data_IF_670739543687
#
_entry.id   IF_670739543687
#
_cell.length_a   1.000
_cell.length_b   1.000
_cell.length_c   1.000
_cell.angle_alpha   90.00
_cell.angle_beta   90.00
_cell.angle_gamma   90.00
#
_symmetry.space_group_name_H-M   'P 1'
#
loop_
_entity.id
_entity.type
_entity.pdbx_description
1 polymer ?
#
# COMPACT_ATOMS: atom_id res chain seq x y z
N UNK A 1 35.11 -4.42 -15.04
CA UNK A 1 34.40 -5.13 -14.02
C UNK A 1 32.95 -4.77 -15.26
N UNK A 2 32.61 -6.06 -15.56
CA UNK A 2 31.19 -5.74 -15.94
C UNK A 2 30.07 -5.67 -14.88
N UNK A 3 29.53 -3.94 -14.60
CA UNK A 3 28.72 -3.71 -13.62
C UNK A 3 26.99 -4.35 -14.30
N UNK A 4 26.60 -5.69 -14.08
CA UNK A 4 25.47 -5.92 -14.40
C UNK A 4 24.54 -4.72 -13.73
N UNK A 5 23.17 -4.53 -14.94
CA UNK A 5 22.77 -3.39 -14.44
C UNK A 5 21.90 -3.90 -12.99
N UNK A 6 22.26 -2.80 -12.20
CA UNK A 6 21.05 -2.86 -11.23
C UNK A 6 19.52 -3.75 -11.16
N UNK A 7 19.38 -4.58 -9.86
CA UNK A 7 18.03 -5.45 -9.98
C UNK A 7 16.66 -4.41 -10.01
N UNK A 8 15.97 -4.45 -10.99
CA UNK A 8 14.34 -3.62 -11.23
C UNK A 8 14.18 -3.40 -10.11
N UNK A 9 13.78 -2.24 -9.47
CA UNK A 9 12.64 -1.65 -8.29
C UNK A 9 11.20 -1.98 -8.87
N UNK A 10 10.22 -2.69 -8.24
CA UNK A 10 8.80 -3.08 -8.10
C UNK A 10 8.24 -2.86 -7.26
N UNK A 11 7.67 -1.34 -7.45
CA UNK A 11 6.51 -1.29 -5.98
C UNK A 11 5.77 -1.85 -5.58
N UNK A 12 5.37 -2.49 -4.72
CA UNK A 12 4.17 -3.36 -4.46
C UNK A 12 3.21 -2.89 -3.52
N UNK A 13 3.37 -1.53 -3.64
CA UNK A 13 1.80 -0.57 -3.26
C UNK A 13 2.20 0.76 -3.01
N UNK A 14 1.72 1.05 -4.34
CA UNK A 14 0.95 2.49 -4.15
C UNK A 14 -0.31 3.06 -4.32
N UNK A 15 -0.66 4.18 -4.67
CA UNK A 15 -1.72 4.86 -4.46
C UNK A 15 -2.35 6.07 -5.81
N UNK A 16 -3.51 5.84 -6.35
CA UNK A 16 -4.06 7.89 -7.13
C UNK A 16 -5.14 7.63 -6.38
N UNK A 17 -5.38 8.67 -6.76
CA UNK A 17 -7.11 9.31 -6.49
C UNK A 17 -6.72 10.69 -5.99
N UNK A 18 -7.17 11.44 -7.05
CA UNK A 18 -7.13 13.01 -6.77
C UNK A 18 -8.09 13.83 -6.08
N UNK A 19 -7.45 14.40 -5.14
CA UNK A 19 -6.70 15.34 -4.68
C UNK A 19 -5.89 14.68 -3.78
N UNK A 20 -6.25 13.45 -2.92
CA UNK A 20 -5.33 12.94 -1.85
C UNK A 20 -4.29 11.97 -2.04
N UNK A 21 -4.04 11.87 -2.79
CA UNK A 21 -3.03 10.66 -3.61
C UNK A 21 -2.74 10.60 -4.58
N UNK A 22 -2.57 11.91 -5.09
CA UNK A 22 -2.41 12.99 -6.58
C UNK A 22 -2.96 11.91 -8.09
N UNK A 23 -2.29 12.02 -9.34
CA UNK A 23 -2.68 11.33 -10.17
C UNK A 23 -1.89 10.69 -10.53
N UNK A 24 -1.97 9.39 -11.70
CA UNK A 24 -1.48 8.47 -12.60
C UNK A 24 -0.12 9.62 -12.71
N UNK A 25 -0.33 10.51 -13.50
CA UNK A 25 1.47 11.40 -14.31
C UNK A 25 2.01 11.33 -13.19
N UNK A 26 1.38 12.06 -11.95
CA UNK A 26 2.14 12.12 -10.61
C UNK A 26 3.35 11.65 -10.30
N UNK A 27 2.41 10.12 -10.03
CA UNK A 27 3.52 8.46 -10.08
C UNK A 27 4.26 8.02 -10.83
N UNK A 28 3.78 8.25 -12.38
CA UNK A 28 4.63 7.70 -12.99
C UNK A 28 5.94 8.72 -13.52
N UNK A 29 5.66 10.17 -12.95
CA UNK A 29 7.27 11.28 -13.12
C UNK A 29 7.73 10.19 -11.47
N UNK A 30 7.27 10.23 -10.24
CA UNK A 30 8.19 9.65 -8.97
C UNK A 30 9.23 8.50 -9.51
N UNK A 31 8.01 7.68 -10.25
CA UNK A 31 8.81 6.47 -10.60
C UNK A 31 9.98 6.09 -11.57
N UNK A 32 9.32 6.82 -12.32
CA UNK A 32 10.88 7.43 -13.11
C UNK A 32 11.77 7.90 -12.63
N UNK A 33 11.81 9.15 -11.68
CA UNK A 33 12.57 9.69 -10.76
C UNK A 33 13.77 8.66 -10.24
N UNK A 34 12.94 7.98 -9.09
CA UNK A 34 13.15 6.82 -8.49
C UNK A 34 13.74 5.21 -9.04
N UNK A 35 13.36 4.93 -10.48
CA UNK A 35 14.01 4.04 -11.15
C UNK A 35 12.99 2.62 -10.60
N UNK A 36 12.05 2.79 -10.41
CA UNK A 36 10.34 2.15 -10.22
C UNK A 36 9.95 1.79 -11.62
N UNK A 37 10.47 0.30 -12.17
CA UNK A 37 10.17 0.31 -13.29
C UNK A 37 8.80 -0.18 -13.21
N UNK A 38 8.13 -0.93 -12.18
CA UNK A 38 6.54 -1.31 -12.08
C UNK A 38 5.89 -1.10 -10.84
N UNK A 39 4.49 -1.15 -10.91
CA UNK A 39 3.72 -1.36 -9.33
C UNK A 39 2.35 -1.89 -9.27
N UNK A 40 1.95 -1.88 -8.14
CA UNK A 40 0.80 -1.91 -7.87
C UNK A 40 0.44 -0.96 -7.38
N UNK A 41 -0.89 -0.44 -8.15
CA UNK A 41 -1.29 0.77 -7.37
C UNK A 41 -3.39 0.29 -6.93
N UNK A 42 -3.17 0.54 -5.77
CA UNK A 42 -4.48 0.52 -5.26
C UNK A 42 -5.37 1.74 -5.31
N UNK A 43 -6.59 1.66 -4.97
CA UNK A 43 -7.38 2.22 -4.22
C UNK A 43 -8.01 2.64 -3.02
N UNK A 44 -7.56 3.70 -2.78
CA UNK A 44 -7.60 4.63 -1.27
C UNK A 44 -9.10 3.82 -0.40
N UNK A 45 -9.06 3.70 0.88
CA UNK A 45 -10.11 3.41 1.36
C UNK A 45 -11.35 4.39 1.45
N UNK A 46 -12.65 4.38 0.86
CA UNK A 46 -13.62 5.13 0.25
C UNK A 46 -13.86 6.43 -0.82
N UNK A 47 -12.65 5.65 -1.58
CA UNK A 47 -12.02 6.58 -2.78
C UNK A 47 -12.06 6.14 -4.13
N UNK A 48 -13.34 5.51 -4.13
CA UNK A 48 -13.21 4.75 -5.45
C UNK A 48 -13.27 5.46 -7.01
N UNK A 49 -12.19 6.07 -6.90
CA UNK A 49 -11.63 6.87 -8.07
C UNK A 49 -11.12 5.67 -9.08
N UNK A 50 -12.08 4.90 -10.27
CA UNK A 50 -11.99 4.12 -11.15
C UNK A 50 -11.61 4.79 -12.52
N UNK A 51 -11.89 6.10 -12.35
CA UNK A 51 -10.86 6.76 -13.42
C UNK A 51 -9.47 6.72 -13.42
N UNK A 52 -8.81 7.42 -12.45
CA UNK A 52 -7.35 7.27 -11.97
C UNK A 52 -7.18 5.95 -11.96
N UNK A 53 -7.19 4.60 -11.99
CA UNK A 53 -6.98 3.29 -12.35
C UNK A 53 -7.16 3.12 -13.71
N UNK A 54 -8.03 3.61 -14.89
CA UNK A 54 -8.23 3.60 -16.03
C UNK A 54 -7.02 4.44 -16.64
N UNK A 55 -6.90 5.42 -16.04
CA UNK A 55 -5.81 6.42 -16.87
C UNK A 55 -4.37 6.06 -16.38
N UNK A 56 -4.77 5.41 -15.07
CA UNK A 56 -2.68 4.71 -14.72
C UNK A 56 -2.70 3.37 -15.72
N UNK A 57 -3.68 2.84 -16.17
CA UNK A 57 -3.10 1.32 -16.92
C UNK A 57 -2.74 2.29 -18.50
N UNK A 58 -3.89 2.97 -18.80
CA UNK A 58 -3.21 3.71 -20.10
C UNK A 58 -2.08 4.32 -19.89
N UNK A 59 -2.07 4.96 -19.26
CA UNK A 59 -0.47 5.68 -19.31
C UNK A 59 0.51 4.71 -19.29
N UNK A 60 0.50 3.45 -18.28
CA UNK A 60 1.61 2.92 -17.67
C UNK A 60 1.33 1.12 -18.44
N UNK A 61 0.64 1.07 -18.85
CA UNK A 61 -0.03 -0.35 -19.40
C UNK A 61 0.67 -1.48 -18.97
N UNK A 62 1.21 -2.28 -19.10
CA UNK A 62 2.07 -4.02 -18.27
C UNK A 62 2.47 -3.55 -17.22
N UNK A 63 3.27 -2.54 -17.28
CA UNK A 63 3.94 -1.95 -16.01
C UNK A 63 3.35 -2.21 -14.87
N UNK A 64 1.95 -1.51 -14.67
CA UNK A 64 1.24 -1.75 -13.59
C UNK A 64 0.26 -2.99 -13.10
N UNK A 65 -0.36 -2.72 -12.24
CA UNK A 65 -1.69 -3.84 -11.31
C UNK A 65 -2.37 -3.16 -10.85
N UNK A 66 -3.54 -3.03 -11.22
CA UNK A 66 -5.03 -2.50 -10.72
C UNK A 66 -5.22 -2.84 -9.41
N UNK A 67 -5.69 -2.67 -8.50
CA UNK A 67 -6.67 -2.94 -6.99
C UNK A 67 -7.25 -2.16 -6.39
N UNK A 68 -8.85 -2.91 -6.59
CA UNK A 68 -9.63 -2.34 -6.30
C UNK A 68 -10.36 -1.93 -4.77
N UNK A 69 -11.53 -1.56 -4.46
CA UNK A 69 -12.02 -1.48 -3.09
C UNK A 69 -13.26 -2.08 -2.94
N UNK A 70 -13.86 -2.37 -1.87
CA UNK A 70 -15.25 -3.27 -1.26
C UNK A 70 -16.09 -2.09 -0.91
N UNK A 71 -16.16 -0.62 -2.06
CA UNK A 71 -17.31 0.32 -2.10
C UNK A 71 -18.64 -0.33 -2.37
N UNK A 72 -19.45 0.54 -1.25
CA UNK A 72 -21.01 0.42 -1.34
C UNK A 72 -21.47 0.44 0.21
N UNK A 73 -23.10 0.99 0.21
CA UNK A 73 -23.46 1.16 1.27
C UNK A 73 -23.81 -0.36 2.09
N UNK A 74 -23.94 -1.26 1.34
CA UNK A 74 -23.82 -2.83 2.26
C UNK A 74 -23.36 -3.46 1.65
N UNK A 75 -23.25 -4.68 1.73
CA UNK A 75 -22.94 -5.76 1.06
C UNK A 75 -23.23 -6.21 -0.13
N UNK A 76 -24.12 -6.19 -0.69
CA UNK A 76 -24.85 -6.05 -2.40
C UNK A 76 -24.56 -5.36 -3.06
N UNK A 77 -24.35 -4.10 -2.35
CA UNK A 77 -24.07 -3.31 -2.99
C UNK A 77 -22.39 -3.32 -3.45
N UNK A 78 -21.13 -3.78 -2.42
CA UNK A 78 -20.01 -3.94 -1.98
C UNK A 78 -19.67 -4.87 -3.45
N UNK A 79 -20.67 -6.03 -2.99
CA UNK A 79 -20.40 -7.38 -4.34
C UNK A 79 -20.55 -6.96 -5.58
N UNK A 80 -21.60 -6.39 -5.75
CA UNK A 80 -21.98 -6.00 -6.98
C UNK A 80 -20.72 -5.32 -7.72
N UNK A 81 -20.62 -4.30 -7.11
CA UNK A 81 -18.79 -3.76 -7.56
C UNK A 81 -17.67 -4.29 -7.64
N UNK A 82 -17.51 -5.37 -6.52
CA UNK A 82 -16.34 -6.19 -6.54
C UNK A 82 -16.55 -7.35 -7.59
N UNK A 83 -18.02 -7.67 -8.41
CA UNK A 83 -18.08 -8.45 -9.43
C UNK A 83 -17.56 -7.51 -11.26
N UNK A 84 -18.21 -6.03 -11.15
CA UNK A 84 -17.67 -5.05 -11.89
C UNK A 84 -16.34 -4.85 -11.85
N UNK A 85 -15.35 -4.67 -10.39
CA UNK A 85 -14.17 -4.57 -10.54
C UNK A 85 -13.70 -5.76 -11.52
N UNK A 86 -14.05 -6.57 -11.39
CA UNK A 86 -12.98 -8.11 -11.68
C UNK A 86 -13.63 -7.38 -13.37
N UNK A 87 -14.42 -7.58 -14.12
CA UNK A 87 -14.25 -7.32 -15.05
C UNK A 87 -13.64 -5.67 -15.57
N UNK A 88 -13.36 -4.96 -14.96
CA UNK A 88 -12.61 -3.91 -15.18
C UNK A 88 -11.27 -4.23 -15.25
N UNK A 89 -10.80 -5.80 -14.86
CA UNK A 89 -9.51 -6.15 -14.76
C UNK A 89 -8.48 -5.78 -13.89
N UNK A 90 -8.89 -5.61 -12.94
CA UNK A 90 -8.34 -5.69 -11.57
C UNK A 90 -7.25 -6.85 -11.28
N UNK A 91 -5.82 -6.85 -10.95
CA UNK A 91 -6.03 -7.89 -10.41
C UNK A 91 -5.88 -8.23 -8.80
N UNK A 92 -6.65 -7.37 -8.05
CA UNK A 92 -7.02 -7.74 -6.70
C UNK A 92 -8.02 -6.58 -5.59
N UNK A 93 -8.09 -6.61 -4.76
CA UNK A 93 -8.67 -5.97 -3.93
C UNK A 93 -8.05 -5.90 -2.46
N UNK A 94 -7.89 -4.14 -2.16
CA UNK A 94 -7.60 -3.92 -0.71
C UNK A 94 -8.37 -4.32 -0.19
N UNK A 95 -7.93 -4.42 1.28
CA UNK A 95 -9.76 -5.39 2.03
C UNK A 95 -8.61 -4.48 3.37
N UNK A 96 -9.59 -3.25 3.91
CA UNK A 96 -9.82 -3.20 5.61
C UNK A 96 -9.68 -4.68 6.49
N UNK A 97 -9.71 -4.19 7.83
CA UNK A 97 -9.54 -5.66 8.89
C UNK A 97 -11.75 -5.69 9.00
N UNK A 98 -12.60 -4.69 8.97
CA UNK A 98 -13.59 -4.77 9.03
C UNK A 98 -14.31 -4.85 8.09
N UNK A 99 -13.46 -4.33 6.20
CA UNK A 99 -14.05 -5.30 4.99
C UNK A 99 -14.36 -6.69 4.88
N UNK A 100 -13.15 -7.40 5.72
CA UNK A 100 -12.39 -8.72 5.34
C UNK A 100 -13.78 -9.41 6.14
N UNK A 101 -14.13 -8.80 7.77
CA UNK A 101 -15.02 -9.10 8.97
C UNK A 101 -16.58 -9.13 8.13
N UNK A 102 -16.74 -8.16 7.55
CA UNK A 102 -18.48 -7.48 7.46
C UNK A 102 -18.58 -7.99 5.81
N UNK A 103 -17.89 -8.65 4.92
CA UNK A 103 -18.24 -9.10 3.58
C UNK A 103 -17.41 -10.26 3.12
N UNK A 104 -18.23 -11.41 3.84
CA UNK A 104 -17.56 -13.20 3.26
C UNK A 104 -18.09 -12.97 1.86
N UNK A 105 -18.99 -12.72 1.06
CA UNK A 105 -19.59 -12.62 -0.32
C UNK A 105 -18.67 -11.93 -0.92
N UNK A 106 -17.64 -11.09 -0.65
CA UNK A 106 -17.03 -10.46 -1.48
C UNK A 106 -15.20 -11.24 -1.69
N UNK A 107 -14.95 -12.07 -0.57
CA UNK A 107 -14.09 -12.50 -0.64
C UNK A 107 -14.66 -13.44 -1.16
N UNK A 108 -15.27 -14.30 -1.10
CA UNK A 108 -15.83 -15.81 -1.99
C UNK A 108 -15.61 -15.28 -3.56
N UNK A 109 -16.12 -14.52 -3.86
CA UNK A 109 -16.12 -13.65 -5.20
C UNK A 109 -14.85 -13.35 -5.58
N UNK A 110 -13.71 -12.90 -4.96
CA UNK A 110 -12.43 -12.92 -5.19
C UNK A 110 -11.70 -13.64 -5.08
N UNK A 111 -12.14 -14.53 -4.32
CA UNK A 111 -11.16 -16.36 -4.36
C UNK A 111 -11.87 -17.08 -5.78
N UNK A 112 -12.69 -16.91 -6.19
CA UNK A 112 -13.07 -17.57 -7.64
C UNK A 112 -12.73 -17.46 -8.89
N UNK A 113 -12.55 -15.82 -8.63
CA UNK A 113 -11.67 -15.16 -9.55
C UNK A 113 -10.54 -15.07 -9.30
N UNK A 114 -9.69 -16.03 -8.30
CA UNK A 114 -8.66 -16.20 -8.49
C UNK A 114 -7.59 -14.91 -8.29
N UNK A 115 -8.10 -13.98 -7.40
CA UNK A 115 -7.52 -12.63 -7.15
C UNK A 115 -6.36 -12.54 -5.91
N UNK A 116 -5.85 -11.44 -6.22
CA UNK A 116 -4.85 -11.20 -4.46
C UNK A 116 -6.07 -10.26 -3.84
N UNK A 117 -5.58 -10.74 -2.54
CA UNK A 117 -6.02 -10.01 -1.23
C UNK A 117 -5.01 -8.75 -1.13
N UNK A 118 -5.15 -7.75 -0.88
CA UNK A 118 -4.34 -6.92 -0.82
C UNK A 118 -4.94 -6.59 0.85
N UNK A 119 -4.44 -7.51 1.81
CA UNK A 119 -5.40 -7.35 3.37
C UNK A 119 -4.52 -6.40 4.23
N UNK A 120 -5.06 -5.32 4.30
CA UNK A 120 -4.47 -4.55 5.34
C UNK A 120 -4.65 -4.76 6.99
N UNK A 121 -3.26 -4.68 7.54
CA UNK A 121 -3.49 -4.82 8.81
C UNK A 121 -4.12 -6.27 9.68
N UNK A 122 -3.59 -7.19 8.96
CA UNK A 122 -4.19 -8.47 9.11
C UNK A 122 -4.55 -9.07 10.35
N UNK A 123 -3.10 -8.44 11.00
CA UNK A 123 -2.64 -9.37 12.43
C UNK A 123 -3.58 -8.25 13.22
N UNK A 124 -4.31 -7.16 13.42
CA UNK A 124 -4.89 -6.41 14.21
C UNK A 124 -6.00 -7.44 15.13
N UNK A 125 -6.93 -8.06 14.30
CA UNK A 125 -7.94 -9.20 14.53
C UNK A 125 -7.51 -10.30 14.71
N UNK A 126 -7.93 -11.14 15.26
CA UNK A 126 -8.06 -12.71 15.34
C UNK A 126 -8.96 -13.69 14.55
N UNK A 127 -10.02 -12.77 14.10
CA UNK A 127 -11.21 -13.20 13.01
C UNK A 127 -11.09 -13.02 11.66
N UNK A 128 -9.88 -12.15 11.93
CA UNK A 128 -9.33 -11.58 9.95
C UNK A 128 -8.20 -12.06 9.77
N UNK A 129 -7.27 -12.66 10.81
CA UNK A 129 -6.13 -13.76 10.10
C UNK A 129 -6.99 -15.06 10.35
N UNK A 130 -7.99 -15.45 11.41
CA UNK A 130 -8.38 -16.90 10.92
C UNK A 130 -9.27 -16.80 9.87
N UNK A 131 -9.88 -15.72 9.24
CA UNK A 131 -10.53 -16.02 7.85
C UNK A 131 -10.06 -15.69 6.42
N UNK A 132 -8.32 -15.23 7.46
CA UNK A 132 -7.43 -15.37 5.81
C UNK A 132 -6.82 -16.83 6.06
N UNK A 133 -6.71 -17.14 6.74
CA UNK A 133 -6.06 -18.80 6.29
C UNK A 133 -7.61 -19.70 5.74
N UNK A 134 -8.41 -19.63 6.66
CA UNK A 134 -9.60 -20.43 5.73
C UNK A 134 -9.78 -19.59 4.44
N UNK A 135 -9.82 -18.45 3.68
CA UNK A 135 -9.78 -18.42 2.66
C UNK A 135 -9.00 -19.00 1.79
N UNK A 136 -6.88 -18.94 2.11
CA UNK A 136 -6.17 -19.44 1.33
C UNK A 136 -6.61 -21.20 1.36
N UNK A 137 -6.74 -21.90 2.69
CA UNK A 137 -7.13 -23.38 1.92
C UNK A 137 -8.20 -23.44 1.22
N UNK A 138 -9.26 -22.89 1.47
CA UNK A 138 -10.84 -22.88 0.27
C UNK A 138 -9.98 -22.53 -1.32
N UNK A 139 -9.35 -21.49 -1.50
CA UNK A 139 -9.23 -21.01 -2.75
C UNK A 139 -7.76 -21.33 -3.16
N UNK A 140 -7.35 -22.31 -3.82
CA UNK A 140 -5.99 -22.84 -4.01
C UNK A 140 -5.23 -22.18 -5.00
N UNK A 141 -5.87 -20.67 -6.04
CA UNK A 141 -4.99 -20.01 -6.70
C UNK A 141 -5.04 -18.54 -6.12
N UNK A 142 -5.95 -18.45 -5.41
CA UNK A 142 -5.65 -17.11 -4.29
C UNK A 142 -4.52 -16.72 -3.78
N UNK A 143 -3.75 -15.29 -3.63
CA UNK A 143 -2.94 -15.05 -3.04
C UNK A 143 -3.29 -14.19 -1.69
N UNK A 144 -2.28 -13.86 -0.96
CA UNK A 144 -2.38 -12.67 0.21
C UNK A 144 -1.27 -11.93 -0.31
N UNK A 145 -1.31 -10.67 -0.16
CA UNK A 145 -0.26 -9.70 0.17
C UNK A 145 -0.85 -8.66 0.73
N UNK A 146 -0.31 -8.34 2.24
CA UNK A 146 -0.47 -7.54 3.01
C UNK A 146 0.43 -6.18 3.15
N UNK A 147 -0.16 -5.08 2.99
CA UNK A 147 0.74 -4.25 3.28
C UNK A 147 0.37 -3.61 4.49
N UNK A 148 1.15 -2.63 5.27
CA UNK A 148 1.11 -2.09 6.23
C UNK A 148 1.63 -3.20 7.38
N UNK A 149 2.79 -4.27 7.01
CA UNK A 149 2.72 -5.05 7.90
C UNK A 149 3.90 -5.13 8.63
N UNK A 150 3.81 -3.73 9.58
CA UNK A 150 5.30 -2.94 10.33
C UNK A 150 4.40 -2.93 11.74
N UNK A 151 4.94 -3.06 12.74
CA UNK A 151 4.52 -2.99 13.98
C UNK A 151 5.95 -2.22 14.93
N UNK A 152 5.72 -1.28 15.34
CA UNK A 152 7.24 -1.02 16.62
C UNK A 152 6.42 -1.35 17.73
N UNK A 153 8.03 -1.59 18.34
CA UNK A 153 8.19 -1.98 19.70
C UNK A 153 7.75 -0.68 20.73
N UNK A 154 7.70 -0.93 21.80
CA UNK A 154 6.59 0.11 23.01
C UNK A 154 5.43 -0.31 23.18
N UNK A 155 4.64 0.74 24.21
CA UNK A 155 3.58 0.79 25.02
C UNK A 155 2.74 1.37 23.42
N UNK A 156 2.00 0.42 23.38
CA UNK A 156 0.78 1.01 22.41
C UNK A 156 -0.72 1.96 22.91
N UNK A 157 -1.46 2.29 22.26
CA UNK A 157 -2.68 3.34 23.28
C UNK A 157 -3.18 2.32 24.36
N UNK A 158 -3.42 1.29 24.62
CA UNK A 158 -3.67 0.18 25.79
C UNK A 158 -2.53 -0.23 26.98
N UNK A 159 -1.65 0.65 26.58
CA UNK A 159 -0.34 0.24 28.04
C UNK A 159 0.02 -1.38 27.43
N UNK A 160 0.35 -2.04 26.49
CA UNK A 160 0.74 -2.83 26.59
C UNK A 160 2.34 -2.97 25.76
N UNK A 161 3.54 -3.23 25.92
CA UNK A 161 4.28 -3.71 25.05
C UNK A 161 4.30 -4.52 23.87
N UNK A 162 4.20 -3.52 22.89
CA UNK A 162 3.85 -4.11 21.79
C UNK A 162 5.50 -4.50 21.43
N UNK A 163 5.71 -4.62 19.80
CA UNK A 163 7.08 -5.03 18.90
C UNK A 163 7.37 -6.72 18.88
N UNK A 164 7.48 -7.48 20.12
CA UNK A 164 6.70 -8.61 19.26
C UNK A 164 5.63 -9.45 18.97
N UNK A 165 5.65 -10.70 18.16
CA UNK A 165 4.45 -10.79 17.73
C UNK A 165 3.60 -11.73 18.71
N UNK A 166 4.11 -12.53 19.87
CA UNK A 166 3.91 -12.69 20.64
C UNK A 166 3.47 -11.60 21.96
N UNK A 167 3.22 -10.28 21.49
CA UNK A 167 2.54 -9.49 22.43
C UNK A 167 1.83 -8.35 21.83
N UNK A 168 2.12 -8.52 20.37
CA UNK A 168 1.74 -7.32 19.73
C UNK A 168 0.38 -7.52 18.82
N UNK A 169 0.18 -8.92 18.92
CA UNK A 169 -1.49 -9.73 18.06
C UNK A 169 -1.82 -10.70 19.06
N UNK A 170 -3.44 -10.52 19.01
CA UNK A 170 -4.26 -11.05 19.88
C UNK A 170 -4.27 -12.67 20.13
N UNK A 171 -3.81 -13.01 18.84
CA UNK A 171 -3.50 -14.65 18.73
C UNK A 171 -2.20 -14.61 17.80
N UNK A 172 -1.25 -15.28 18.19
CA UNK A 172 0.19 -15.08 18.18
C UNK A 172 0.34 -16.80 17.62
N UNK A 173 -0.57 -17.32 17.76
CA UNK A 173 -0.56 -18.85 17.35
C UNK A 173 -1.07 -18.76 15.82
N UNK A 174 -2.21 -18.59 15.46
CA UNK A 174 -3.26 -18.00 14.61
C UNK A 174 -2.50 -17.45 13.52
N UNK A 175 -1.48 -16.07 13.82
CA UNK A 175 -0.80 -15.55 13.41
C UNK A 175 0.61 -15.83 12.35
N UNK A 176 0.97 -16.64 13.28
CA UNK A 176 2.47 -17.66 12.88
C UNK A 176 1.86 -18.52 11.87
N UNK A 177 0.79 -18.86 12.09
CA UNK A 177 0.22 -20.23 11.25
C UNK A 177 0.10 -19.10 9.90
N UNK A 178 -0.96 -18.12 9.90
CA UNK A 178 -1.16 -17.59 8.63
C UNK A 178 0.43 -16.88 8.02
N UNK A 179 1.73 -16.34 8.75
CA UNK A 179 2.92 -16.37 8.26
C UNK A 179 3.60 -17.45 7.50
N UNK A 180 3.33 -18.77 7.85
CA UNK A 180 4.38 -20.08 7.10
C UNK A 180 3.46 -20.15 5.83
N UNK A 181 1.88 -19.72 5.59
CA UNK A 181 0.83 -20.03 4.45
C UNK A 181 2.04 -19.98 3.49
N UNK A 182 2.33 -20.66 2.05
CA UNK A 182 3.39 -20.17 1.02
C UNK A 182 2.72 -19.13 0.26
N UNK A 183 1.48 -18.42 0.43
CA UNK A 183 0.59 -17.91 -0.61
C UNK A 183 0.31 -16.73 0.23
N UNK A 184 0.85 -16.52 1.51
CA UNK A 184 0.83 -15.32 2.30
C UNK A 184 2.15 -14.67 1.97
N UNK A 185 1.99 -13.40 1.47
CA UNK A 185 3.12 -11.69 1.05
C UNK A 185 3.20 -11.12 2.41
N UNK A 186 3.86 -10.63 2.96
CA UNK A 186 4.50 -9.06 3.53
C UNK A 186 4.95 -8.13 2.31
N UNK A 187 4.09 -7.24 2.55
CA UNK A 187 4.55 -5.98 1.89
C UNK A 187 4.64 -5.11 3.02
N UNK A 188 6.27 -4.68 3.00
CA UNK A 188 6.78 -3.80 4.13
C UNK A 188 6.58 -2.47 3.78
N UNK A 189 5.66 -2.26 4.27
CA UNK A 189 5.28 -0.35 3.56
C UNK A 189 5.14 0.32 4.72
N UNK A 190 4.54 1.76 4.98
CA UNK A 190 4.19 2.59 5.84
C UNK A 190 5.52 2.96 7.35
N UNK A 191 7.16 2.83 6.23
CA UNK A 191 8.29 2.80 7.39
C UNK A 191 8.33 4.05 8.50
N UNK A 192 8.28 5.05 8.17
CA UNK A 192 8.27 6.12 9.20
C UNK A 192 6.50 6.19 9.45
N UNK A 193 5.72 6.03 9.00
CA UNK A 193 4.27 5.65 9.51
C UNK A 193 4.03 4.79 10.63
N UNK A 194 4.77 3.57 11.12
CA UNK A 194 4.72 2.44 12.13
C UNK A 194 5.82 3.24 13.23
N UNK A 195 6.61 3.55 12.75
CA UNK A 195 7.68 3.98 14.00
C UNK A 195 7.37 5.00 14.41
N UNK A 196 7.92 5.30 16.01
CA UNK A 196 7.86 6.89 16.77
C UNK A 196 9.38 6.96 16.59
N UNK A 197 9.90 6.28 16.19
CA UNK A 197 11.69 6.50 16.41
C UNK A 197 12.51 7.31 14.84
N UNK A 198 13.27 8.48 15.06
CA UNK A 198 14.08 8.66 13.27
C UNK A 198 14.42 7.75 12.77
N UNK A 199 14.50 7.80 10.38
CA UNK A 199 15.13 6.96 10.22
C UNK A 199 16.44 6.27 11.00
N UNK A 200 16.85 4.90 11.45
CA UNK A 200 16.07 3.81 10.64
C UNK A 200 15.23 2.97 11.05
N UNK A 201 14.94 3.99 12.30
CA UNK A 201 13.43 3.45 13.13
C UNK A 201 13.71 1.89 13.52
N UNK A 202 14.77 2.19 14.69
CA UNK A 202 15.13 0.91 15.12
C UNK A 202 13.79 0.29 16.26
N UNK A 203 12.95 0.53 16.30
CA UNK A 203 12.03 0.29 17.45
C UNK A 203 10.98 -0.81 16.40
N UNK A 204 11.33 -0.77 14.87
CA UNK A 204 10.65 -1.52 14.08
C UNK A 204 11.66 -3.17 14.05
N UNK A 205 13.02 -3.20 14.81
CA UNK A 205 13.46 -4.40 14.58
C UNK A 205 13.18 -5.51 15.43
N UNK A 206 12.51 -5.42 16.31
CA UNK A 206 11.56 -6.55 16.84
C UNK A 206 10.59 -7.78 16.33
N UNK A 207 9.89 -6.65 15.89
CA UNK A 207 8.94 -6.72 14.51
C UNK A 207 9.52 -7.70 13.55
N UNK A 208 10.47 -7.32 12.60
CA UNK A 208 11.16 -7.81 11.96
C UNK A 208 11.86 -9.26 11.96
N UNK A 209 12.30 -9.03 13.18
CA UNK A 209 13.11 -10.33 13.93
C UNK A 209 12.44 -11.51 14.08
N UNK A 210 10.54 -11.06 14.37
CA UNK A 210 10.22 -11.99 14.44
C UNK A 210 9.05 -12.85 12.91
N UNK A 211 8.86 -11.69 12.18
CA UNK A 211 8.42 -12.05 10.92
C UNK A 211 8.95 -12.64 9.83
N UNK A 212 10.14 -12.29 9.53
CA UNK A 212 11.43 -12.33 9.03
C UNK A 212 11.66 -13.77 8.73
N UNK A 213 11.68 -14.68 9.66
CA UNK A 213 12.05 -15.64 10.08
C UNK A 213 11.09 -17.27 9.72
N UNK A 214 9.74 -16.32 9.58
CA UNK A 214 8.50 -17.54 9.21
C UNK A 214 8.14 -17.06 7.94
N UNK A 215 8.05 -15.75 7.44
CA UNK A 215 7.99 -15.61 6.04
C UNK A 215 9.15 -15.93 5.08
N UNK A 216 10.34 -16.00 4.79
CA UNK A 216 11.34 -16.01 4.69
C UNK A 216 11.39 -14.75 3.66
N UNK A 217 12.64 -14.44 2.75
CA UNK A 217 13.24 -13.49 2.21
C UNK A 217 12.28 -13.71 0.74
N UNK A 218 11.55 -14.64 0.49
CA UNK A 218 10.91 -14.84 -0.91
C UNK A 218 9.66 -14.10 -0.89
N UNK A 219 9.20 -14.39 0.24
CA UNK A 219 7.83 -14.01 0.72
C UNK A 219 7.80 -12.28 1.24
N UNK A 220 8.78 -11.61 1.24
CA UNK A 220 8.46 -10.27 1.77
C UNK A 220 8.95 -8.99 0.23
N UNK A 221 8.14 -7.86 0.26
CA UNK A 221 8.23 -6.90 -0.37
C UNK A 221 8.27 -5.51 -0.02
N UNK A 222 8.69 -5.06 -1.07
CA UNK A 222 8.69 -3.96 -0.40
C UNK A 222 7.28 -2.43 -1.17
N UNK A 223 6.91 -1.75 -0.49
CA UNK A 223 6.27 -1.08 -1.12
C UNK A 223 6.33 0.57 -0.47
N UNK A 224 6.47 1.87 -1.74
CA UNK A 224 6.46 2.65 -1.20
C UNK A 224 5.49 3.27 -0.49
N UNK A 225 4.12 2.91 -0.70
CA UNK A 225 2.89 4.14 -0.12
C UNK A 225 2.71 5.39 -0.89
N UNK A 226 3.47 5.72 -2.07
CA UNK A 226 3.46 6.87 -2.78
C UNK A 226 1.93 7.44 -2.98
N UNK A 227 1.88 9.17 -2.73
CA UNK A 227 2.74 10.03 -2.18
C UNK A 227 2.13 10.12 -0.71
N UNK A 228 1.31 8.91 -0.21
CA UNK A 228 1.69 9.00 1.58
C UNK A 228 2.46 9.26 2.13
N UNK A 229 3.86 8.31 1.49
CA UNK A 229 5.44 8.29 2.48
C UNK A 229 5.78 9.87 2.14
N UNK A 230 5.16 10.89 1.31
CA UNK A 230 5.61 12.13 1.85
C UNK A 230 5.02 12.96 2.86
N UNK A 231 3.67 12.56 3.23
CA UNK A 231 2.58 12.80 4.44
C UNK A 231 3.84 12.74 5.31
N UNK A 232 4.49 11.69 5.85
CA UNK A 232 5.30 10.91 6.68
C UNK A 232 6.64 11.71 6.76
N UNK A 233 7.00 12.47 5.79
CA UNK A 233 8.45 13.22 5.45
C UNK A 233 9.58 11.91 5.42
N UNK A 234 9.00 10.74 4.76
CA UNK A 234 9.86 9.72 4.35
C UNK A 234 10.31 10.20 3.05
N UNK A 235 11.15 9.43 2.93
CA UNK A 235 12.11 9.54 0.96
C UNK A 235 12.25 8.11 0.54
N UNK A 236 11.96 7.90 -0.69
CA UNK A 236 12.25 6.91 -1.66
C UNK A 236 13.07 5.79 -1.04
N UNK A 237 14.23 6.71 -1.32
CA UNK A 237 15.83 6.20 -1.15
C UNK A 237 15.76 5.90 -0.09
N UNK A 238 15.33 6.69 1.01
CA UNK A 238 15.61 5.44 2.37
C UNK A 238 14.78 5.04 2.96
N UNK A 239 13.44 4.79 2.64
CA UNK A 239 12.21 3.46 2.45
C UNK A 239 12.68 2.52 1.32
N UNK A 240 13.48 2.44 0.48
CA UNK A 240 14.07 1.36 -0.40
C UNK A 240 15.38 0.57 0.90
N UNK A 241 16.22 1.09 1.27
CA UNK A 241 17.57 1.26 2.00
C UNK A 241 17.17 1.05 3.24
N UNK A 242 15.78 1.10 3.33
CA UNK A 242 15.45 1.11 5.22
C UNK A 242 16.09 -0.52 6.00
N UNK A 243 15.78 -1.70 5.53
CA UNK A 243 16.10 -3.01 6.10
C UNK A 243 17.83 -2.94 6.50
N UNK A 244 18.07 -2.33 5.34
CA UNK A 244 19.60 -2.59 5.37
C UNK A 244 20.56 -1.38 6.50
N UNK A 245 19.52 -0.46 6.28
CA UNK A 245 20.20 0.56 7.52
C UNK A 245 19.88 0.06 8.83
N UNK A 246 18.79 -0.75 8.99
CA UNK A 246 18.16 -0.94 10.05
C UNK A 246 19.21 -2.03 10.79
N UNK A 247 20.46 -2.54 9.94
CA UNK A 247 21.49 -3.80 10.27
C UNK A 247 20.74 -5.00 10.32
N UNK A 248 19.54 -5.28 9.45
CA UNK A 248 19.02 -6.68 9.01
C UNK A 248 19.87 -7.13 7.92
N UNK A 249 20.65 -8.21 8.33
CA UNK A 249 21.44 -9.03 7.52
C UNK A 249 21.03 -9.90 6.32
N UNK A 250 21.63 -9.28 5.35
CA UNK A 250 20.97 -9.66 3.81
C UNK A 250 21.77 -9.84 2.91
N UNK A 251 22.03 -10.91 2.47
CA UNK A 251 22.28 -10.94 1.22
C UNK A 251 22.05 -10.37 -0.69
N UNK A 252 23.13 -10.36 -1.16
CA UNK A 252 22.46 -9.40 -2.56
C UNK A 252 21.16 -10.39 -3.09
N UNK A 253 21.56 -11.38 -3.01
CA UNK A 253 19.88 -12.12 -3.61
C UNK A 253 18.45 -11.57 -2.64
N UNK A 254 18.55 -11.67 -1.61
CA UNK A 254 17.55 -11.01 -0.43
C UNK A 254 16.99 -10.15 -0.72
N UNK A 255 18.34 -9.11 -0.84
CA UNK A 255 17.82 -7.25 -1.15
C UNK A 255 17.05 -7.78 -2.99
N UNK A 256 17.59 -8.16 -4.15
CA UNK A 256 17.07 -7.91 -5.30
C UNK A 256 15.64 -8.98 -4.96
N UNK A 257 14.93 -10.55 -4.12
CA UNK A 257 13.75 -10.52 -4.07
C UNK A 257 13.27 -9.04 -3.31
N UNK A 258 13.47 -9.12 -2.17
CA UNK A 258 12.98 -7.25 -1.62
C UNK A 258 12.28 -6.49 -2.31
N UNK A 259 12.91 -5.97 -2.84
CA UNK A 259 13.32 -4.76 -3.64
C UNK A 259 12.26 -4.73 -5.08
N UNK A 260 12.15 -5.98 -5.35
CA UNK A 260 11.17 -6.24 -6.68
C UNK A 260 10.93 -7.45 -7.18
N UNK A 261 12.01 -8.39 -7.08
CA UNK A 261 12.07 -9.74 -7.80
C UNK A 261 10.67 -10.24 -7.18
N UNK A 262 10.18 -10.69 -6.12
CA UNK A 262 8.75 -10.82 -5.11
C UNK A 262 8.11 -10.67 -6.02
N UNK A 263 7.63 -9.40 -6.08
CA UNK A 263 6.50 -8.91 -6.66
C UNK A 263 6.54 -8.58 -7.87
N UNK A 264 7.62 -9.18 -9.06
CA UNK A 264 7.62 -9.47 -10.18
C UNK A 264 6.91 -10.76 -10.48
N UNK A 265 7.63 -11.93 -9.20
CA UNK A 265 7.43 -13.41 -9.84
C UNK A 265 5.29 -13.38 -9.33
N UNK A 266 5.26 -12.21 -8.41
CA UNK A 266 3.85 -12.79 -7.56
C UNK A 266 2.96 -12.43 -8.38
N UNK A 267 3.12 -10.79 -9.21
CA UNK A 267 2.05 -9.91 -10.12
C UNK A 267 2.57 -10.05 -11.49
N UNK A 268 3.60 -10.03 -12.02
CA UNK A 268 3.91 -9.63 -13.04
C UNK A 268 4.69 -11.20 -14.33
N UNK A 269 4.35 -11.89 -13.04
CA UNK A 269 4.68 -13.15 -13.85
C UNK A 269 4.20 -13.69 -15.33
N UNK A 270 2.56 -13.78 -14.94
CA UNK A 270 1.51 -13.90 -15.90
C UNK A 270 1.31 -12.60 -16.43
N UNK A 271 1.08 -12.26 -17.97
CA UNK A 271 0.69 -11.34 -18.45
C UNK A 271 -1.12 -10.67 -17.99
N UNK A 272 -1.21 -9.78 -17.94
CA UNK A 272 -2.58 -9.23 -17.57
C UNK A 272 -3.26 -9.78 -18.98
N UNK A 273 -4.47 -10.61 -18.38
CA UNK A 273 -5.14 -10.67 -19.94
C UNK A 273 -6.06 -9.44 -19.29
N UNK A 274 -5.78 -8.44 -20.41
CA UNK A 274 -7.05 -6.77 -20.38
C UNK A 274 -8.10 -7.45 -21.49
N UNK A 275 -9.20 -7.63 -20.91
CA UNK A 275 -10.27 -7.89 -21.45
C UNK A 275 -10.49 -6.55 -22.42
N UNK A 276 -10.19 -5.49 -22.08
CA UNK A 276 -10.56 -4.10 -23.25
C UNK A 276 -11.95 -3.92 -23.27
N UNK A 277 -12.72 -4.39 -22.51
CA UNK A 277 -13.49 -4.19 -21.97
C UNK A 277 -14.54 -3.02 -21.37
N UNK A 278 -14.96 -1.86 -21.84
CA UNK A 278 -15.17 -0.48 -21.31
C UNK A 278 -16.40 -1.26 -20.11
N UNK A 279 -15.93 -0.83 -18.88
CA UNK A 279 -16.93 -1.08 -17.68
C UNK A 279 -17.52 0.21 -17.23
N UNK A 280 -18.97 0.30 -17.19
CA UNK A 280 -19.73 1.76 -16.76
C UNK A 280 -19.91 1.20 -15.40
N UNK A 281 -19.46 2.03 -14.53
CA UNK A 281 -19.34 1.87 -12.82
C UNK A 281 -21.09 2.87 -12.62
N UNK A 282 -21.92 2.12 -12.28
CA UNK A 282 -23.02 3.15 -11.40
C UNK A 282 -23.09 4.52 -10.98
N UNK A 283 -23.68 4.84 -11.34
CA UNK A 283 -23.66 6.69 -10.95
C UNK A 283 -23.58 7.11 -9.41
N UNK A 284 -24.31 5.93 -8.12
CA UNK A 284 -23.23 6.04 -7.02
C UNK A 284 -21.88 5.66 -6.79
N UNK A 285 -21.50 5.32 -7.44
CA UNK A 285 -19.74 5.30 -7.34
C UNK A 285 -19.56 6.47 -7.72
N UNK A 286 -19.65 7.23 -8.79
CA UNK A 286 -19.37 8.55 -9.29
C UNK A 286 -20.19 9.96 -8.27
N UNK A 287 -21.38 9.73 -7.61
CA UNK A 287 -21.70 10.42 -6.92
C UNK A 287 -21.00 10.01 -5.81
N UNK A 288 -21.00 8.84 -5.32
CA UNK A 288 -19.78 8.58 -3.79
C UNK A 288 -18.66 9.22 -4.01
N UNK A 289 -17.64 9.06 -4.98
CA UNK A 289 -16.67 10.02 -5.19
C UNK A 289 -16.54 11.57 -5.19
N UNK A 290 -17.55 12.28 -6.06
CA UNK A 290 -18.16 13.60 -5.85
C UNK A 290 -18.38 13.90 -4.19
N UNK A 291 -18.90 13.24 -3.70
CA UNK A 291 -19.27 13.33 -2.23
C UNK A 291 -17.76 13.48 -1.49
N UNK A 292 -17.03 12.41 -1.53
CA UNK A 292 -15.77 12.42 -0.79
C UNK A 292 -15.27 13.75 -0.78
N UNK A 293 -14.90 14.33 -2.54
CA UNK A 293 -14.30 15.96 -2.61
C UNK A 293 -14.90 17.05 -2.36
N UNK A 294 -15.82 16.68 -2.55
CA UNK A 294 -17.16 18.05 -1.98
C UNK A 294 -16.88 18.32 -0.46
N UNK A 295 -16.59 17.03 0.36
CA UNK A 295 -16.27 16.74 1.73
C UNK A 295 -15.54 18.34 2.50
N UNK A 296 -14.32 17.92 1.09
CA UNK A 296 -13.20 18.76 1.38
C UNK A 296 -12.60 18.21 2.65
N UNK A 297 -12.61 17.06 3.31
CA UNK A 297 -12.28 16.71 4.61
C UNK A 297 -10.61 16.77 4.86
N UNK A 298 -10.51 17.42 6.17
CA UNK A 298 -9.20 18.10 6.53
C UNK A 298 -8.43 16.65 6.32
N UNK A 299 -7.06 17.32 5.89
CA UNK A 299 -5.83 16.02 5.76
C UNK A 299 -4.18 16.76 6.68
N UNK A 300 -3.97 15.83 7.87
CA UNK A 300 -2.93 16.05 8.66
C UNK A 300 -1.71 16.12 7.59
N UNK A 301 -1.23 16.85 7.62
CA UNK A 301 0.07 17.54 6.96
C UNK A 301 1.68 17.00 7.55
N UNK A 302 1.42 17.13 9.06
CA UNK A 302 2.54 16.73 9.77
C UNK A 302 1.53 15.40 10.94
N UNK A 303 2.52 14.30 11.10
CA UNK A 303 2.35 13.19 11.35
C UNK A 303 1.37 12.95 13.22
N UNK A 304 1.40 14.27 13.93
CA UNK A 304 0.99 14.53 15.05
C UNK A 304 0.84 15.61 15.25
N UNK A 305 1.15 17.04 14.40
CA UNK A 305 0.93 18.33 14.88
C UNK A 305 -0.62 18.54 14.41
N UNK A 306 -0.89 19.82 14.77
CA UNK A 306 -2.29 20.75 14.64
C UNK A 306 -2.63 21.11 12.95
N UNK A 307 -1.26 20.90 12.65
CA UNK A 307 -1.59 21.44 10.78
C UNK A 307 -2.81 20.57 10.40
N UNK A 308 -3.85 20.58 9.72
CA UNK A 308 -4.22 20.29 8.71
C UNK A 308 -5.20 20.92 7.40
N UNK A 309 -4.67 20.71 6.17
CA UNK A 309 -5.24 21.65 4.96
C UNK A 309 -6.30 21.25 4.69
N UNK A 310 -7.73 21.97 3.94
CA UNK A 310 -8.54 21.39 3.18
C UNK A 310 -7.88 20.37 1.83
N UNK A 311 -8.91 19.45 1.98
CA UNK A 311 -8.35 18.24 1.03
C UNK A 311 -7.96 18.95 -0.24
N UNK A 312 -8.93 20.17 -0.92
CA UNK A 312 -8.19 20.54 -2.51
C UNK A 312 -6.96 20.98 -2.55
N UNK A 313 -6.85 21.84 -0.89
CA UNK A 313 -5.58 22.85 -0.64
C UNK A 313 -4.32 21.97 -0.93
N UNK A 314 -4.49 20.66 0.19
CA UNK A 314 -3.56 19.85 0.05
C UNK A 314 -3.09 19.35 -1.31
N UNK A 315 -4.06 18.85 -1.90
CA UNK A 315 -4.09 18.46 -3.80
C UNK A 315 -2.98 18.93 -4.39
N UNK A 316 -3.47 20.71 -3.84
CA UNK A 316 -2.53 21.21 -5.01
C UNK A 316 -0.95 21.32 -4.60
N UNK A 317 -1.01 21.71 -3.15
CA UNK A 317 0.36 21.70 -2.45
C UNK A 317 1.42 20.32 -2.76
N UNK A 318 0.57 19.19 -2.60
CA UNK A 318 1.65 17.96 -2.80
C UNK A 318 1.59 18.32 -4.14
N UNK A 319 1.21 18.41 -5.66
CA UNK A 319 1.02 18.75 -6.97
C UNK A 319 2.18 19.63 -7.00
N UNK A 320 2.57 20.72 -6.29
CA UNK A 320 3.67 21.64 -6.15
C UNK A 320 5.00 21.66 -5.83
N UNK A 321 4.77 20.51 -4.71
CA UNK A 321 5.59 19.96 -3.97
C UNK A 321 6.81 18.84 -4.69
N UNK A 322 5.62 17.92 -5.07
CA UNK A 322 6.33 17.16 -5.99
C UNK A 322 7.02 17.57 -7.57
N UNK A 323 6.48 18.72 -7.74
CA UNK A 323 7.15 19.36 -8.73
C UNK A 323 8.85 20.08 -8.17
N UNK A 324 8.91 20.79 -7.00
CA UNK A 324 10.37 20.90 -6.67
C UNK A 324 10.88 20.03 -6.05
N UNK A 325 10.68 19.15 -5.26
CA UNK A 325 11.22 17.74 -5.50
C UNK A 325 12.06 16.94 -6.60
N UNK A 326 11.59 17.03 -7.91
CA UNK A 326 12.28 16.75 -8.35
C UNK A 326 13.54 17.36 -8.77
N UNK A 327 13.06 18.98 -8.72
CA UNK A 327 14.59 19.37 -8.40
C UNK A 327 15.55 19.03 -7.48
N UNK A 328 14.91 18.83 -6.39
CA UNK A 328 15.44 18.57 -5.03
C UNK A 328 15.43 17.28 -4.73
N UNK A 329 15.79 16.27 -4.52
CA UNK A 329 15.42 14.81 -4.05
C UNK A 329 14.81 14.87 -2.46
N UNK A 330 16.16 15.71 -1.81
CA UNK A 330 16.24 15.82 -0.56
C UNK A 330 15.24 16.58 0.24
N UNK A 331 14.52 17.00 -0.93
CA UNK A 331 13.54 18.17 -0.18
C UNK A 331 12.03 17.28 0.63
N UNK A 332 11.86 17.87 1.38
CA UNK A 332 10.90 17.35 2.59
C UNK A 332 9.89 17.99 2.35
N UNK A 333 8.65 17.21 2.52
CA UNK A 333 7.15 17.82 2.18
C UNK A 333 7.30 18.79 3.34
N UNK A 334 7.08 18.39 4.88
CA UNK A 334 6.64 19.45 5.58
C UNK A 334 7.61 21.01 5.75
N UNK A 335 8.53 20.39 5.15
CA UNK A 335 9.71 21.82 5.38
C UNK A 335 9.62 22.35 4.62
N UNK A 336 9.39 21.71 2.97
CA UNK A 336 8.68 22.85 1.87
C UNK A 336 7.23 23.62 2.18
N UNK A 337 6.42 23.24 2.63
CA UNK A 337 5.02 23.72 3.55
C UNK A 337 5.38 24.69 4.47
N UNK A 338 6.57 24.92 5.38
CA UNK A 338 6.32 25.68 5.92
C UNK A 338 7.45 26.64 5.53
N UNK A 339 8.37 26.48 4.89
CA UNK A 339 8.77 28.01 3.31
C UNK A 339 7.81 27.86 2.70
N UNK A 340 6.73 27.71 2.61
CA UNK A 340 5.79 28.62 1.12
C UNK A 340 4.75 29.63 2.17
N UNK A 341 4.29 28.61 3.44
CA UNK A 341 3.44 29.59 4.55
C UNK A 341 4.29 30.80 4.47
N UNK A 342 5.69 30.43 5.05
CA UNK A 342 6.89 32.28 5.33
C UNK A 342 6.90 32.78 4.38
N UNK A 343 6.92 32.29 2.71
CA UNK A 343 6.22 33.58 1.95
C UNK A 343 5.24 34.23 1.76
N UNK A 344 4.51 34.24 2.34
CA UNK A 344 3.07 34.19 2.36
C UNK A 344 2.79 35.64 3.34
N UNK A 345 3.39 35.06 4.41
CA UNK A 345 3.75 36.66 5.67
C UNK A 345 4.85 37.58 5.03
N UNK A 346 5.43 37.60 3.68
CA UNK A 346 6.37 38.44 4.08
C UNK A 346 6.27 39.66 2.61
#
# INVERSE_FOLDING_TARGET
MSTAPAPPIVDAYAHVGYPRYGTPEELASIWKQWGITKGNIALPPGMPDFGALAAARDAMGDSVRLFGIPYGEDGAARLSLAELQVKFGVAGMRLMPAEIADNPRVLDALGEAALCLMAINVYDRTDVTRAMITWLERYPNGIIAAPHFLRRAGIDGRGVEAGHVSRAVADPAAFRDLLRHPRMHAIFSRHGGCSAERFPHHDLRPWIDDVLPLLGWERVMWGSEIPVIYHRDEQVDGAIGWLRALGVAMSESDEAAYRGGNAERVFFAASSEHTGVPVDFPAWVRDGLRSFIDANEPVPVIRSGPLELPLDLHGRLMSAYLVAQRADPALMFQRWIVEQLRRVES
#
